data_IF_549652534937
#
_entry.id   IF_549652534937
#
_cell.length_a   1.000
_cell.length_b   1.000
_cell.length_c   1.000
_cell.angle_alpha   90.00
_cell.angle_beta   90.00
_cell.angle_gamma   90.00
#
_symmetry.space_group_name_H-M   'P 1'
#
loop_
_entity.id
_entity.type
_entity.pdbx_description
1 polymer ?
#
# COMPACT_ATOMS: atom_id res chain seq x y z
N UNK A 1 3.37 42.43 -14.96
CA UNK A 1 2.96 41.11 -14.11
C UNK A 1 3.53 39.57 -14.15
N UNK A 2 4.54 39.01 -13.50
CA UNK A 2 5.42 38.24 -13.65
C UNK A 2 4.42 36.73 -12.64
N UNK A 3 4.22 36.60 -13.84
CA UNK A 3 4.70 34.66 -14.05
C UNK A 3 4.63 33.99 -12.33
N UNK A 4 3.17 33.46 -12.68
CA UNK A 4 2.32 32.56 -11.76
C UNK A 4 3.00 30.65 -12.15
N UNK A 5 4.47 30.45 -12.90
CA UNK A 5 4.30 29.03 -13.86
C UNK A 5 5.64 28.49 -12.86
N UNK A 6 5.86 28.79 -11.46
CA UNK A 6 6.85 28.10 -10.76
C UNK A 6 6.62 26.53 -10.06
N UNK A 7 5.50 25.77 -9.99
CA UNK A 7 5.23 24.72 -8.81
C UNK A 7 5.03 23.20 -9.53
N UNK A 8 5.23 22.90 -10.64
CA UNK A 8 4.82 21.61 -11.57
C UNK A 8 6.33 20.67 -11.84
N UNK A 9 7.28 21.89 -11.46
CA UNK A 9 8.71 20.81 -12.13
C UNK A 9 9.43 20.17 -10.81
N UNK A 10 8.96 19.88 -9.72
CA UNK A 10 9.83 19.71 -8.75
C UNK A 10 9.93 18.32 -8.83
N UNK A 11 9.49 17.17 -9.59
CA UNK A 11 9.96 15.68 -9.69
C UNK A 11 10.75 14.60 -10.52
N UNK A 12 11.59 15.61 -10.96
CA UNK A 12 12.51 15.04 -12.34
C UNK A 12 13.63 15.88 -12.87
N UNK A 13 14.98 15.56 -11.45
CA UNK A 13 16.06 15.95 -11.94
C UNK A 13 16.85 15.88 -10.54
N UNK A 14 17.02 14.19 -10.61
CA UNK A 14 18.11 13.74 -10.22
C UNK A 14 18.85 12.65 -10.73
N UNK A 15 19.90 13.11 -12.20
CA UNK A 15 20.01 12.12 -12.76
C UNK A 15 21.59 12.91 -13.68
N UNK A 16 22.84 12.47 -12.41
CA UNK A 16 24.28 12.89 -12.64
C UNK A 16 24.29 11.93 -11.19
N UNK A 17 26.08 11.47 -10.93
CA UNK A 17 26.98 10.96 -12.07
C UNK A 17 27.31 9.63 -11.60
N UNK A 18 27.24 8.68 -12.29
CA UNK A 18 27.81 7.59 -12.07
C UNK A 18 29.52 8.20 -12.99
N UNK A 19 30.55 8.21 -12.17
CA UNK A 19 31.82 8.40 -12.17
C UNK A 19 32.02 7.09 -12.28
N UNK A 20 32.55 6.83 -13.81
CA UNK A 20 33.65 5.28 -13.88
C UNK A 20 34.58 5.69 -13.36
N UNK A 21 34.97 5.41 -12.12
CA UNK A 21 36.41 4.92 -11.59
C UNK A 21 36.92 3.32 -12.49
N UNK A 22 37.67 3.44 -13.12
CA UNK A 22 38.18 2.43 -13.67
C UNK A 22 39.55 1.80 -12.66
N UNK A 23 39.27 1.30 -11.58
CA UNK A 23 39.84 0.62 -10.95
C UNK A 23 40.50 -0.81 -11.18
N UNK A 24 41.57 -0.29 -12.39
CA UNK A 24 42.39 -1.45 -12.59
C UNK A 24 43.58 -2.14 -11.59
N UNK A 25 42.95 -2.99 -11.18
CA UNK A 25 43.54 -4.21 -10.07
C UNK A 25 44.82 -4.91 -10.90
N UNK A 26 46.02 -4.37 -10.52
CA UNK A 26 47.20 -4.95 -11.05
C UNK A 26 47.18 -6.18 -10.05
N UNK A 27 47.11 -7.57 -10.73
CA UNK A 27 47.11 -8.85 -9.79
C UNK A 27 48.61 -9.08 -10.63
N UNK A 28 49.96 -8.76 -9.66
CA UNK A 28 51.20 -9.39 -9.53
C UNK A 28 51.15 -10.92 -9.75
N UNK A 29 51.50 -11.95 -10.43
CA UNK A 29 51.63 -13.30 -9.92
C UNK A 29 53.14 -13.67 -9.98
N UNK A 30 53.78 -14.03 -9.40
CA UNK A 30 55.10 -14.29 -9.08
C UNK A 30 55.47 -15.42 -10.05
N UNK A 31 56.51 -15.29 -10.92
CA UNK A 31 56.72 -16.81 -11.60
C UNK A 31 57.71 -17.49 -10.73
N UNK A 32 57.35 -18.82 -11.00
CA UNK A 32 57.50 -20.30 -11.26
C UNK A 32 59.52 -20.37 -10.44
N UNK A 33 59.41 -20.38 -9.35
CA UNK A 33 60.78 -21.02 -8.67
C UNK A 33 60.66 -22.80 -8.75
N UNK A 34 60.92 -23.35 -9.83
CA UNK A 34 61.83 -24.56 -9.79
C UNK A 34 62.33 -24.86 -9.02
N UNK A 35 62.03 -26.26 -8.47
CA UNK A 35 62.66 -26.88 -8.02
C UNK A 35 62.02 -28.86 -8.25
N UNK A 36 62.58 -29.56 -8.83
CA UNK A 36 62.45 -31.05 -9.04
C UNK A 36 63.00 -31.06 -8.07
N UNK A 37 62.70 -32.63 -7.62
CA UNK A 37 63.01 -33.73 -7.33
C UNK A 37 61.62 -34.72 -6.66
N UNK A 38 61.75 -35.92 -7.26
CA UNK A 38 61.56 -37.41 -7.07
C UNK A 38 60.57 -37.60 -5.67
N UNK A 39 59.23 -37.92 -6.06
CA UNK A 39 59.23 -39.27 -5.74
C UNK A 39 57.85 -39.64 -6.06
N UNK A 40 58.24 -40.86 -7.10
CA UNK A 40 56.24 -41.65 -7.51
C UNK A 40 56.15 -42.16 -6.33
N UNK A 41 55.13 -41.79 -5.26
CA UNK A 41 53.93 -42.25 -4.67
C UNK A 41 53.05 -41.80 -5.39
N UNK A 42 52.39 -42.61 -6.05
CA UNK A 42 50.40 -42.24 -6.56
C UNK A 42 50.17 -42.32 -5.44
N UNK A 43 49.89 -41.08 -5.48
CA UNK A 43 49.31 -40.16 -4.31
C UNK A 43 47.53 -40.21 -4.75
N UNK A 44 46.80 -40.60 -3.62
CA UNK A 44 45.17 -40.48 -3.94
C UNK A 44 44.91 -39.15 -4.11
N UNK A 45 45.79 -38.12 -3.48
CA UNK A 45 44.85 -36.47 -3.28
C UNK A 45 45.08 -35.64 -4.66
N UNK A 46 45.59 -36.30 -5.89
CA UNK A 46 45.38 -36.12 -7.11
C UNK A 46 43.55 -36.26 -7.64
N UNK A 47 43.33 -37.51 -7.17
CA UNK A 47 41.92 -37.77 -7.43
C UNK A 47 41.17 -37.18 -6.85
N UNK A 48 41.06 -36.98 -5.64
CA UNK A 48 40.50 -36.40 -4.74
C UNK A 48 40.18 -34.80 -5.05
N UNK A 49 41.41 -33.70 -5.53
CA UNK A 49 41.57 -32.98 -6.04
C UNK A 49 40.19 -32.69 -7.30
N UNK A 50 40.25 -33.50 -8.37
CA UNK A 50 39.41 -33.45 -9.32
C UNK A 50 37.87 -33.81 -8.88
N UNK A 51 37.77 -35.00 -7.89
CA UNK A 51 36.56 -34.91 -7.72
C UNK A 51 35.75 -33.50 -6.86
N UNK A 52 37.09 -33.08 -6.15
CA UNK A 52 36.36 -31.73 -5.61
C UNK A 52 35.87 -30.69 -6.95
N UNK A 53 36.99 -30.70 -7.70
CA UNK A 53 36.56 -29.70 -8.88
C UNK A 53 34.83 -29.89 -9.54
N UNK A 54 34.98 -31.79 -9.82
CA UNK A 54 33.61 -31.91 -10.10
C UNK A 54 32.26 -31.52 -9.21
N UNK A 55 32.37 -31.85 -8.05
CA UNK A 55 31.49 -31.79 -7.26
C UNK A 55 31.53 -30.15 -7.23
N UNK A 56 32.04 -29.30 -6.87
CA UNK A 56 31.83 -28.04 -6.77
C UNK A 56 31.16 -27.71 -8.23
N UNK A 57 31.67 -27.74 -9.24
CA UNK A 57 30.96 -27.51 -10.14
C UNK A 57 29.29 -27.75 -10.57
N UNK A 58 29.36 -28.68 -10.18
CA UNK A 58 27.93 -29.44 -10.33
C UNK A 58 26.78 -28.77 -9.08
N UNK A 59 27.54 -27.98 -7.90
CA UNK A 59 26.66 -27.49 -6.74
C UNK A 59 26.58 -25.81 -7.62
N UNK A 60 27.38 -25.38 -8.02
CA UNK A 60 27.28 -23.87 -8.98
C UNK A 60 25.65 -24.11 -9.71
N UNK A 61 25.93 -25.38 -10.60
CA UNK A 61 25.06 -25.92 -11.85
C UNK A 61 23.64 -25.98 -11.27
N UNK A 62 23.49 -26.21 -9.87
CA UNK A 62 22.38 -26.78 -9.17
C UNK A 62 22.09 -25.33 -8.50
N UNK A 63 22.64 -24.75 -8.04
CA UNK A 63 22.30 -23.30 -7.24
C UNK A 63 21.50 -22.33 -8.76
N UNK A 64 22.29 -21.93 -9.99
CA UNK A 64 21.48 -21.61 -10.85
C UNK A 64 20.52 -22.14 -11.42
N UNK A 65 20.63 -23.40 -11.24
CA UNK A 65 18.65 -23.99 -11.68
C UNK A 65 18.12 -23.70 -10.91
N UNK A 66 18.35 -23.18 -9.34
CA UNK A 66 17.15 -23.10 -8.17
C UNK A 66 16.91 -21.52 -8.27
N UNK A 67 17.78 -21.04 -8.93
CA UNK A 67 17.40 -19.54 -9.05
C UNK A 67 16.47 -19.47 -10.00
N UNK A 68 16.99 -19.82 -11.17
CA UNK A 68 16.27 -19.76 -12.28
C UNK A 68 14.51 -20.08 -11.96
N UNK A 69 14.54 -21.63 -11.16
CA UNK A 69 13.15 -21.63 -10.96
C UNK A 69 12.42 -20.27 -10.35
N UNK A 70 13.17 -20.17 -8.87
CA UNK A 70 12.40 -19.41 -8.19
C UNK A 70 12.37 -18.10 -8.81
N UNK A 71 13.06 -17.11 -9.63
CA UNK A 71 12.65 -16.10 -10.54
C UNK A 71 11.41 -16.92 -11.46
N UNK A 72 10.93 -17.39 -12.11
CA UNK A 72 10.43 -18.13 -13.08
C UNK A 72 8.92 -18.29 -12.34
N UNK A 73 8.98 -18.70 -10.69
CA UNK A 73 8.01 -18.94 -10.02
C UNK A 73 7.57 -17.70 -9.66
N UNK A 74 8.39 -16.53 -9.58
CA UNK A 74 8.00 -15.33 -9.01
C UNK A 74 7.13 -14.42 -9.57
N UNK A 75 7.60 -14.60 -11.55
CA UNK A 75 7.23 -14.13 -12.45
C UNK A 75 6.04 -14.51 -12.80
N UNK A 76 6.11 -15.44 -12.54
CA UNK A 76 4.51 -16.48 -13.28
C UNK A 76 3.20 -16.29 -12.22
N UNK A 77 3.49 -15.96 -10.96
CA UNK A 77 3.06 -15.31 -10.24
C UNK A 77 2.31 -13.81 -9.98
N UNK A 78 3.30 -13.22 -10.07
CA UNK A 78 3.40 -11.76 -10.77
C UNK A 78 2.04 -11.61 -12.07
N UNK A 79 2.35 -12.23 -12.77
CA UNK A 79 1.72 -12.73 -14.22
C UNK A 79 0.39 -12.33 -13.92
N UNK A 80 0.25 -13.84 -12.96
CA UNK A 80 -1.13 -14.51 -12.70
C UNK A 80 -2.48 -13.45 -12.01
N UNK A 81 -1.27 -12.44 -11.07
CA UNK A 81 -1.91 -11.60 -10.64
C UNK A 81 -2.31 -9.98 -11.38
N UNK A 82 -1.82 -9.99 -12.38
CA UNK A 82 -1.53 -8.87 -13.30
C UNK A 82 -2.70 -8.70 -13.94
N UNK A 83 -2.94 -9.91 -14.79
CA UNK A 83 -3.76 -9.89 -15.74
C UNK A 83 -5.06 -9.70 -14.97
N UNK A 84 -5.52 -9.30 -14.32
CA UNK A 84 -6.65 -9.39 -13.60
C UNK A 84 -7.23 -7.67 -12.83
N UNK A 85 -6.26 -7.15 -12.51
CA UNK A 85 -6.15 -5.78 -11.60
C UNK A 85 -5.60 -5.05 -12.50
N UNK A 86 -5.13 -4.67 -13.34
CA UNK A 86 -4.16 -3.43 -14.57
C UNK A 86 -5.56 -3.11 -15.59
N UNK A 87 -6.41 -3.22 -15.67
CA UNK A 87 -7.81 -2.94 -16.48
C UNK A 87 -8.51 -2.00 -15.51
N UNK A 88 -9.03 -2.64 -14.11
CA UNK A 88 -9.73 -2.04 -13.25
C UNK A 88 -8.96 -0.53 -12.65
N UNK A 89 -7.72 -0.77 -12.38
CA UNK A 89 -7.04 0.57 -11.52
C UNK A 89 -6.83 2.09 -12.12
N UNK A 90 -6.73 1.15 -13.59
CA UNK A 90 -6.51 3.03 -14.24
C UNK A 90 -8.13 3.44 -14.83
N UNK A 91 -8.62 2.73 -14.88
CA UNK A 91 -10.27 3.04 -15.60
C UNK A 91 -10.65 3.77 -14.29
N UNK A 92 -10.67 3.00 -13.12
CA UNK A 92 -11.35 3.90 -11.62
C UNK A 92 -10.05 4.91 -11.48
N UNK A 93 -8.62 4.89 -11.78
CA UNK A 93 -8.39 6.51 -11.76
C UNK A 93 -8.72 7.78 -12.99
N UNK A 94 -9.02 6.94 -13.70
CA UNK A 94 -9.80 8.06 -15.42
C UNK A 94 -10.86 8.53 -14.92
N UNK A 95 -11.89 7.25 -14.07
CA UNK A 95 -13.43 7.91 -13.74
C UNK A 95 -12.83 8.50 -12.01
N UNK A 96 -12.32 8.66 -11.63
CA UNK A 96 -12.15 9.42 -10.29
C UNK A 96 -11.83 11.04 -10.86
N UNK A 97 -11.04 10.95 -11.99
CA UNK A 97 -10.13 12.53 -12.52
C UNK A 97 -11.28 12.79 -13.19
N UNK A 98 -12.22 12.02 -13.86
CA UNK A 98 -13.64 12.73 -14.71
C UNK A 98 -14.56 13.59 -13.99
N UNK A 99 -14.74 12.66 -13.12
CA UNK A 99 -16.24 13.17 -11.69
C UNK A 99 -15.54 14.29 -10.96
N UNK A 100 -14.05 14.64 -10.58
CA UNK A 100 -14.05 15.92 -10.20
C UNK A 100 -13.84 17.17 -10.69
N UNK A 101 -14.17 17.49 -11.74
CA UNK A 101 -14.49 18.17 -12.88
C UNK A 101 -16.18 18.64 -12.37
N UNK A 102 -16.87 17.92 -12.30
CA UNK A 102 -18.42 17.98 -11.84
C UNK A 102 -18.74 18.40 -10.49
N UNK A 103 -18.01 18.58 -9.54
CA UNK A 103 -17.77 18.94 -8.21
C UNK A 103 -17.20 20.16 -7.74
N UNK A 104 -15.97 20.48 -9.12
CA UNK A 104 -15.43 21.71 -8.87
C UNK A 104 -15.78 23.20 -9.91
N UNK A 105 -16.23 23.96 -8.86
CA UNK A 105 -16.57 25.62 -9.90
C UNK A 105 -15.40 26.01 -10.61
N UNK A 106 -15.18 26.35 -11.79
CA UNK A 106 -14.21 27.03 -12.13
C UNK A 106 -13.99 28.27 -12.12
N UNK A 107 -15.50 28.77 -11.86
CA UNK A 107 -15.64 30.27 -12.23
C UNK A 107 -14.95 30.99 -10.80
N UNK A 108 -14.76 30.41 -9.49
CA UNK A 108 -13.94 30.76 -8.45
C UNK A 108 -12.75 30.31 -8.90
N UNK A 109 -12.22 32.08 -8.39
CA UNK A 109 -10.65 31.53 -7.93
C UNK A 109 -10.42 30.92 -6.20
N UNK A 110 -9.28 30.03 -6.60
CA UNK A 110 -9.53 28.55 -5.47
C UNK A 110 -8.39 29.70 -4.48
N UNK A 111 -7.34 30.58 -5.24
CA UNK A 111 -6.55 31.49 -4.16
C UNK A 111 -7.47 32.44 -3.19
N UNK A 112 -8.83 32.39 -3.78
CA UNK A 112 -9.95 33.66 -3.30
C UNK A 112 -10.55 33.03 -2.00
N UNK A 113 -11.26 31.75 -2.67
CA UNK A 113 -12.14 31.26 -1.86
C UNK A 113 -12.18 29.74 -2.62
N UNK A 114 -11.42 28.50 -2.02
CA UNK A 114 -11.18 27.72 -2.07
C UNK A 114 -12.15 26.57 -1.99
N UNK A 115 -12.82 26.88 -0.41
CA UNK A 115 -13.95 26.18 -0.33
C UNK A 115 -15.16 26.41 -1.17
N UNK A 116 -15.40 27.60 -1.81
CA UNK A 116 -16.49 27.61 -2.80
C UNK A 116 -15.88 27.14 -4.18
N UNK A 117 -15.08 26.89 -4.69
CA UNK A 117 -14.17 26.27 -5.86
C UNK A 117 -14.34 24.91 -5.99
N UNK A 118 -14.02 23.83 -4.56
CA UNK A 118 -14.38 22.93 -4.40
C UNK A 118 -15.36 22.35 -4.39
N UNK A 119 -16.40 23.32 -3.57
CA UNK A 119 -17.84 22.65 -2.76
C UNK A 119 -19.19 23.12 -3.44
N UNK A 120 -18.89 24.22 -4.10
CA UNK A 120 -20.27 25.08 -4.63
C UNK A 120 -21.42 24.42 -5.26
N UNK A 121 -20.53 23.25 -6.62
CA UNK A 121 -21.68 22.93 -7.11
C UNK A 121 -21.78 21.56 -6.10
N UNK A 122 -21.26 20.73 -4.95
CA UNK A 122 -22.00 19.40 -4.97
C UNK A 122 -22.87 20.02 -3.41
N UNK A 123 -22.95 21.53 -3.16
CA UNK A 123 -23.94 22.00 -2.45
C UNK A 123 -25.16 22.64 -3.13
N UNK A 124 -25.16 22.95 -4.53
CA UNK A 124 -26.51 22.94 -5.59
C UNK A 124 -27.07 21.62 -5.54
N UNK A 125 -26.17 20.59 -6.13
CA UNK A 125 -26.84 19.61 -6.59
C UNK A 125 -27.76 18.49 -5.25
N UNK A 126 -27.21 19.08 -3.82
CA UNK A 126 -28.13 18.75 -2.70
C UNK A 126 -29.26 19.53 -2.32
N UNK A 127 -29.22 20.75 -2.63
CA UNK A 127 -30.44 21.76 -1.97
C UNK A 127 -31.25 21.07 -2.17
N UNK A 128 -31.57 20.37 -3.76
CA UNK A 128 -32.73 19.50 -4.56
C UNK A 128 -33.52 18.56 -4.01
N UNK A 129 -32.59 17.67 -3.65
CA UNK A 129 -32.89 16.23 -3.06
C UNK A 129 -32.87 16.17 -1.53
N UNK A 130 -32.07 16.27 -0.82
CA UNK A 130 -31.67 16.05 0.90
C UNK A 130 -32.09 16.89 1.81
N UNK A 131 -33.31 17.91 1.62
CA UNK A 131 -33.59 19.26 2.65
C UNK A 131 -34.54 18.11 2.89
N UNK A 132 -35.58 17.58 2.42
CA UNK A 132 -36.82 16.94 2.35
C UNK A 132 -36.35 15.68 3.38
N UNK A 133 -35.38 14.72 2.86
CA UNK A 133 -35.34 13.56 3.26
C UNK A 133 -34.45 13.78 4.57
N UNK A 134 -33.32 14.89 4.54
CA UNK A 134 -32.50 14.65 6.01
C UNK A 134 -33.61 15.47 7.16
N UNK A 135 -34.61 15.93 6.97
CA UNK A 135 -35.67 16.78 8.37
C UNK A 135 -36.41 15.65 8.49
N UNK A 136 -36.96 14.42 7.12
CA UNK A 136 -37.71 13.05 7.24
C UNK A 136 -37.31 12.07 8.27
N UNK A 137 -35.31 11.81 8.26
CA UNK A 137 -35.02 10.88 8.49
C UNK A 137 -34.91 11.72 10.63
N UNK A 138 -34.35 13.01 10.61
CA UNK A 138 -34.16 13.33 11.56
C UNK A 138 -35.56 13.97 13.02
N UNK A 139 -37.13 13.43 11.88
CA UNK A 139 -37.82 14.16 12.71
C UNK A 139 -38.46 12.42 13.22
N UNK A 140 -37.94 11.16 12.51
CA UNK A 140 -38.10 9.63 12.48
C UNK A 140 -37.02 9.37 14.20
N UNK A 141 -36.01 9.79 14.15
CA UNK A 141 -35.17 9.30 15.15
C UNK A 141 -35.49 10.16 16.18
N UNK A 142 -35.59 11.46 16.35
CA UNK A 142 -36.55 12.20 17.35
C UNK A 142 -38.14 11.68 17.95
N UNK A 143 -39.15 10.95 17.19
CA UNK A 143 -39.55 10.16 17.45
C UNK A 143 -39.38 8.54 18.23
N UNK A 144 -38.37 8.38 17.55
CA UNK A 144 -37.94 7.05 17.88
C UNK A 144 -36.98 7.18 19.43
N UNK A 145 -36.13 8.52 19.95
CA UNK A 145 -36.29 8.44 21.08
C UNK A 145 -36.81 8.87 21.96
N UNK A 146 -38.11 9.72 21.57
CA UNK A 146 -38.81 10.43 22.85
C UNK A 146 -39.53 9.18 22.99
N UNK A 147 -40.13 7.98 22.18
CA UNK A 147 -40.92 6.57 22.69
C UNK A 147 -40.25 6.31 23.42
N UNK A 148 -38.64 6.26 23.37
CA UNK A 148 -37.85 5.11 24.03
C UNK A 148 -37.61 5.63 25.52
N UNK A 149 -37.58 6.99 25.42
CA UNK A 149 -37.60 7.61 27.13
C UNK A 149 -38.72 7.80 27.86
N UNK A 150 -39.96 7.68 27.05
CA UNK A 150 -41.22 6.97 27.66
C UNK A 150 -41.23 5.89 28.38
N UNK A 151 -41.06 4.99 27.55
CA UNK A 151 -41.07 3.73 28.39
C UNK A 151 -40.50 2.98 28.80
N UNK A 152 -38.73 4.04 29.37
CA UNK A 152 -37.68 4.17 30.43
C UNK A 152 -38.33 4.67 31.89
N UNK A 153 -39.08 5.50 31.68
CA UNK A 153 -39.79 6.60 32.60
C UNK A 153 -41.01 5.34 33.51
N UNK A 154 -41.74 4.78 32.64
CA UNK A 154 -42.70 4.08 33.40
C UNK A 154 -41.79 2.92 33.96
N UNK A 155 -41.38 2.19 33.37
CA UNK A 155 -40.56 1.12 33.89
C UNK A 155 -40.12 1.17 35.37
N UNK A 156 -39.07 2.90 35.31
CA UNK A 156 -38.91 2.58 36.89
C UNK A 156 -39.62 3.29 37.79
N UNK A 157 -41.23 3.80 37.35
CA UNK A 157 -42.12 4.06 38.30
C UNK A 157 -42.64 2.73 38.67
N UNK A 158 -42.88 1.64 38.33
CA UNK A 158 -43.36 0.70 38.93
C UNK A 158 -42.19 -0.26 39.62
N UNK A 159 -40.88 -0.20 39.61
CA UNK A 159 -40.27 -0.62 40.22
C UNK A 159 -39.98 -0.11 41.73
N UNK A 160 -40.08 1.22 41.76
CA UNK A 160 -40.19 1.91 42.77
C UNK A 160 -41.26 1.97 43.64
N UNK A 161 -42.60 1.40 43.02
CA UNK A 161 -43.44 1.23 43.39
C UNK A 161 -43.43 -0.11 44.63
N UNK A 162 -42.53 -1.03 43.53
CA UNK A 162 -42.83 -2.87 44.09
C UNK A 162 -42.27 -3.01 45.51
N UNK A 163 -40.73 -1.54 46.21
CA UNK A 163 -39.74 -1.68 46.70
C UNK A 163 -40.69 -1.33 48.44
N UNK A 164 -41.41 -0.25 48.26
CA UNK A 164 -41.90 0.06 49.31
C UNK A 164 -43.13 -0.69 49.50
N UNK A 165 -43.66 -1.70 48.77
CA UNK A 165 -45.00 -3.00 49.48
C UNK A 165 -44.05 -3.82 50.44
N UNK A 166 -42.48 -4.23 50.05
CA UNK A 166 -42.00 -5.27 50.90
C UNK A 166 -41.26 -4.75 52.22
N UNK A 167 -41.08 -3.86 52.42
CA UNK A 167 -40.76 -3.07 53.81
C UNK A 167 -42.16 -3.12 55.07
N UNK A 168 -43.49 -3.27 54.92
CA UNK A 168 -44.15 -3.38 55.80
C UNK A 168 -44.61 -4.42 56.39
N UNK A 169 -44.29 -5.72 56.11
CA UNK A 169 -44.51 -7.44 57.37
C UNK A 169 -43.49 -7.45 57.92
N UNK A 170 -42.60 -6.41 58.35
CA UNK A 170 -41.67 -6.99 59.47
C UNK A 170 -42.17 -6.11 60.38
N UNK A 171 -43.40 -6.24 61.10
CA UNK A 171 -43.55 -5.93 62.45
C UNK A 171 -44.75 -6.65 63.29
#
# INVERSE_FOLDING_TARGET
>A
MPDCCSWLNRLRCCRRRQQQQHTYIYLYSPTMADSSSSSSTRSPLLLLNRLSCILFGFCLAIILLLTALVIYHLNSNIFTMSSNVNSHSNIIAIAKKRQLQDFVNLDIDPCENFYNFVCDKWIQQRKSKDEDDYEKKRSRIRHEIHGKLMINISNNQVISSEESSHHLDMC
#
